data_IF_918737137270
#
_entry.id   IF_918737137270
#
_cell.length_a   1.000
_cell.length_b   1.000
_cell.length_c   1.000
_cell.angle_alpha   90.00
_cell.angle_beta   90.00
_cell.angle_gamma   90.00
#
_symmetry.space_group_name_H-M   'P 1'
#
loop_
_entity.id
_entity.type
_entity.pdbx_description
1 polymer ?
#
# COMPACT_ATOMS: atom_id res chain seq x y z
N UNK A 1 74.68 -26.99 27.06
CA UNK A 1 74.25 -27.10 25.50
C UNK A 1 72.94 -26.53 24.97
N UNK A 2 72.72 -25.69 24.26
CA UNK A 2 71.09 -24.93 23.85
C UNK A 2 69.91 -25.39 24.20
N UNK A 3 69.40 -24.36 25.26
CA UNK A 3 68.32 -23.65 25.20
C UNK A 3 67.59 -23.97 23.42
N UNK A 4 66.12 -23.91 23.75
CA UNK A 4 64.95 -23.43 22.70
C UNK A 4 64.13 -23.00 23.47
N UNK A 5 64.22 -21.69 23.40
CA UNK A 5 62.51 -20.76 23.76
C UNK A 5 61.73 -20.75 22.78
N UNK A 6 60.48 -21.21 22.25
CA UNK A 6 59.88 -21.19 21.28
C UNK A 6 58.56 -20.22 22.04
N UNK A 7 58.86 -18.94 21.33
CA UNK A 7 57.87 -17.37 21.64
C UNK A 7 56.63 -18.10 20.90
N UNK A 8 55.55 -18.55 21.45
CA UNK A 8 54.45 -18.90 20.47
C UNK A 8 53.87 -16.98 20.96
N UNK A 9 53.64 -16.57 19.82
CA UNK A 9 52.88 -15.13 19.91
C UNK A 9 51.39 -15.69 19.41
N UNK A 10 50.58 -15.03 20.77
CA UNK A 10 49.25 -14.85 20.48
C UNK A 10 49.00 -13.34 19.50
N UNK A 11 48.29 -14.61 17.89
CA UNK A 11 47.56 -13.22 17.56
C UNK A 11 46.45 -12.99 17.86
N UNK A 12 45.75 -12.33 18.66
CA UNK A 12 44.88 -11.46 18.50
C UNK A 12 43.78 -11.46 17.76
N UNK A 13 43.32 -11.95 16.66
CA UNK A 13 42.36 -11.66 15.60
C UNK A 13 40.96 -10.90 16.62
N UNK A 14 40.95 -9.87 16.68
CA UNK A 14 40.62 -8.92 16.82
C UNK A 14 39.28 -9.17 15.38
N UNK A 15 38.09 -10.17 15.38
CA UNK A 15 36.70 -9.84 14.41
C UNK A 15 35.88 -8.77 14.83
N UNK A 16 36.78 -7.86 13.96
CA UNK A 16 35.44 -6.38 13.93
C UNK A 16 34.64 -7.13 13.03
N UNK A 17 33.30 -7.40 14.02
CA UNK A 17 31.99 -7.60 13.72
C UNK A 17 31.22 -6.23 12.98
N UNK A 18 31.78 -6.20 11.76
CA UNK A 18 30.76 -5.38 11.27
C UNK A 18 29.56 -5.36 11.38
N UNK A 19 28.79 -4.90 12.61
CA UNK A 19 27.56 -5.06 12.18
C UNK A 19 27.09 -3.63 11.51
N UNK A 20 27.36 -4.14 9.91
CA UNK A 20 26.44 -3.40 9.11
C UNK A 20 24.72 -3.13 10.06
N UNK A 21 24.97 -2.42 10.47
CA UNK A 21 23.07 -1.83 10.99
C UNK A 21 22.57 -1.84 9.32
N UNK A 22 21.71 -2.96 9.49
CA UNK A 22 20.40 -2.32 8.25
C UNK A 22 19.87 -0.93 8.43
N UNK A 23 20.77 -0.33 6.66
CA UNK A 23 19.77 0.88 6.83
C UNK A 23 18.22 0.86 6.64
N UNK A 24 17.88 1.31 7.65
CA UNK A 24 16.23 1.46 8.27
C UNK A 24 15.39 1.17 7.57
N UNK A 25 15.01 -0.21 7.18
CA UNK A 25 13.55 -0.59 6.27
C UNK A 25 12.56 0.13 6.94
N UNK A 26 12.79 1.22 6.82
CA UNK A 26 10.85 1.87 6.75
C UNK A 26 10.32 1.47 5.86
N UNK A 27 9.29 1.44 6.15
CA UNK A 27 7.70 1.22 5.46
C UNK A 27 7.93 2.49 4.37
N UNK A 28 7.51 2.21 3.00
CA UNK A 28 7.25 3.32 1.83
C UNK A 28 6.27 4.03 2.14
N UNK A 29 5.50 4.10 3.30
CA UNK A 29 4.07 4.58 3.94
C UNK A 29 4.36 5.58 4.96
N UNK A 30 5.68 6.11 5.65
CA UNK A 30 5.73 6.69 6.48
C UNK A 30 5.45 8.42 5.62
N UNK A 31 4.00 9.09 6.16
CA UNK A 31 3.62 10.28 5.72
C UNK A 31 2.17 9.95 4.76
N UNK A 32 1.88 8.78 4.43
CA UNK A 32 1.21 8.52 3.09
C UNK A 32 -0.32 8.15 3.91
N UNK A 33 -1.47 8.21 3.19
CA UNK A 33 -2.56 8.02 3.73
C UNK A 33 -3.60 6.64 2.83
N UNK A 34 -3.67 5.67 2.92
CA UNK A 34 -3.90 4.54 2.49
C UNK A 34 -5.72 4.93 2.06
N UNK A 35 -6.13 4.87 1.35
CA UNK A 35 -7.50 5.04 1.05
C UNK A 35 -8.18 3.55 0.38
N UNK A 36 -9.38 3.28 0.76
CA UNK A 36 -10.13 2.30 0.46
C UNK A 36 -11.25 2.91 -0.90
N UNK A 37 -11.56 2.56 -1.81
CA UNK A 37 -12.69 3.14 -2.86
C UNK A 37 -13.21 1.87 -3.01
N UNK A 38 -14.29 2.00 -3.02
CA UNK A 38 -15.48 0.63 -4.01
C UNK A 38 -16.07 1.51 -5.09
N UNK A 39 -15.61 0.87 -5.81
CA UNK A 39 -16.23 1.07 -7.33
C UNK A 39 -17.36 0.28 -7.93
N UNK A 40 -18.17 0.06 -6.64
CA UNK A 40 -19.90 -0.50 -6.73
C UNK A 40 -19.75 -1.66 -7.30
N UNK A 41 -19.24 -2.92 -7.36
CA UNK A 41 -19.16 -4.55 -7.71
C UNK A 41 -20.24 -4.91 -6.00
N UNK A 42 -20.02 -4.60 -5.31
CA UNK A 42 -21.14 -4.51 -4.02
C UNK A 42 -20.49 -5.73 -3.06
N UNK A 43 -18.96 -5.95 -3.23
CA UNK A 43 -18.32 -6.69 -2.44
C UNK A 43 -16.63 -6.04 -2.47
N UNK A 44 -16.16 -5.62 -3.58
CA UNK A 44 -14.88 -5.79 -3.76
C UNK A 44 -14.54 -4.01 -3.69
N UNK A 45 -13.15 -4.19 -3.11
CA UNK A 45 -12.65 -2.70 -2.98
C UNK A 45 -11.07 -2.98 -3.49
N UNK A 46 -10.75 -1.30 -3.90
CA UNK A 46 -9.93 -0.86 -4.57
C UNK A 46 -8.73 -0.07 -3.39
N UNK A 47 -7.66 0.31 -3.20
CA UNK A 47 -7.11 0.23 -1.99
C UNK A 47 -5.72 0.96 -2.53
N UNK A 48 -5.62 2.46 -2.62
CA UNK A 48 -4.33 3.18 -3.09
C UNK A 48 -3.69 4.11 -1.86
N UNK A 49 -2.16 4.22 -1.67
CA UNK A 49 -1.74 4.97 -1.09
C UNK A 49 -1.48 6.43 -1.42
N UNK A 50 -2.03 7.51 -0.74
CA UNK A 50 -1.61 8.78 -1.09
C UNK A 50 -1.00 9.52 -0.41
N UNK A 51 0.65 9.94 -1.11
CA UNK A 51 1.36 11.17 0.11
C UNK A 51 0.29 12.01 0.72
N UNK A 52 0.24 12.37 1.80
CA UNK A 52 -0.07 13.40 2.56
C UNK A 52 0.72 14.83 2.09
N UNK A 53 -0.79 15.81 2.35
CA UNK A 53 -0.47 17.11 1.52
C UNK A 53 -0.71 17.10 0.52
N UNK A 54 -0.35 15.97 -0.62
CA UNK A 54 0.02 15.86 -2.10
C UNK A 54 -1.18 15.96 -2.71
N UNK A 55 -1.42 16.67 -4.27
CA UNK A 55 -2.25 15.72 -5.03
C UNK A 55 -2.07 14.15 -5.24
N UNK A 56 -3.08 13.59 -5.28
CA UNK A 56 -2.48 12.56 -6.13
C UNK A 56 -3.72 12.38 -7.06
N UNK A 57 -3.12 12.53 -8.44
CA UNK A 57 -3.81 12.17 -9.49
C UNK A 57 -4.33 11.17 -10.17
N UNK A 58 -5.40 10.75 -10.37
CA UNK A 58 -6.02 9.12 -11.28
C UNK A 58 -5.69 8.88 -12.57
N UNK A 59 -5.18 10.05 -12.70
CA UNK A 59 -5.37 9.76 -14.50
C UNK A 59 -4.47 8.57 -14.99
N UNK A 60 -3.45 8.13 -14.21
CA UNK A 60 -2.35 7.03 -14.16
C UNK A 60 -2.67 5.55 -13.72
N UNK A 61 -3.70 5.74 -13.06
CA UNK A 61 -4.32 4.88 -12.35
C UNK A 61 -6.06 4.24 -12.30
N UNK A 62 -5.81 3.36 -13.20
CA UNK A 62 -7.26 3.31 -13.47
C UNK A 62 -8.80 2.09 -12.29
N UNK A 63 -7.80 2.09 -11.38
CA UNK A 63 -8.91 1.16 -10.43
C UNK A 63 -8.61 2.41 -9.01
N UNK A 64 -8.66 3.42 -9.18
CA UNK A 64 -9.12 4.54 -8.57
C UNK A 64 -9.46 5.77 -9.15
N UNK A 65 -9.55 5.13 -10.69
CA UNK A 65 -10.49 6.57 -11.43
C UNK A 65 -11.94 7.19 -11.64
N UNK A 66 -12.79 5.66 -10.81
CA UNK A 66 -13.74 6.07 -10.76
C UNK A 66 -14.41 4.87 -8.99
N UNK A 67 -15.72 5.67 -8.87
CA UNK A 67 -16.05 4.57 -7.71
C UNK A 67 -17.85 5.58 -7.11
N UNK A 68 -17.77 4.93 -6.14
CA UNK A 68 -19.12 5.02 -5.07
C UNK A 68 -18.87 5.57 -4.00
N UNK A 69 -17.63 5.42 -3.45
CA UNK A 69 -17.38 5.98 -1.83
C UNK A 69 -16.10 5.76 -1.69
N UNK A 70 -15.43 6.20 -0.84
CA UNK A 70 -14.29 6.25 -0.35
C UNK A 70 -14.11 6.56 1.64
N UNK A 71 -13.30 5.71 1.87
CA UNK A 71 -12.47 5.67 3.53
C UNK A 71 -11.03 6.19 3.41
N UNK A 72 -10.69 6.71 4.33
CA UNK A 72 -9.24 6.41 4.76
C UNK A 72 -9.22 5.72 5.60
N UNK A 73 -8.25 4.67 5.98
CA UNK A 73 -7.95 3.50 6.72
C UNK A 73 -7.07 3.65 7.55
N UNK A 74 -6.36 4.81 7.47
CA UNK A 74 -4.96 5.21 7.86
C UNK A 74 -5.51 5.65 9.14
N UNK A 75 -5.32 5.68 10.32
CA UNK A 75 -5.62 6.51 11.59
C UNK A 75 -5.51 7.61 11.41
N UNK A 76 -5.45 9.01 11.61
CA UNK A 76 -5.42 10.22 11.48
C UNK A 76 -5.62 10.94 10.14
N UNK A 77 -5.60 10.11 8.83
CA UNK A 77 -5.93 10.85 7.76
C UNK A 77 -7.37 11.16 7.56
N UNK A 78 -7.41 12.45 7.26
CA UNK A 78 -7.94 13.26 6.38
C UNK A 78 -8.20 13.09 5.00
N UNK A 79 -8.92 12.78 4.17
CA UNK A 79 -9.07 12.90 2.49
C UNK A 79 -9.96 13.71 1.94
N UNK A 80 -10.26 13.84 0.17
CA UNK A 80 -10.86 14.71 -0.48
C UNK A 80 -11.27 14.28 -1.31
N UNK A 81 -11.68 13.37 -1.96
CA UNK A 81 -11.78 13.26 -3.61
C UNK A 81 -12.50 14.73 -4.33
N UNK A 82 -11.77 14.85 -5.96
CA UNK A 82 -12.07 15.45 -6.43
C UNK A 82 -12.69 15.04 -7.66
N UNK A 83 -13.69 15.47 -8.57
CA UNK A 83 -13.95 15.38 -10.27
C UNK A 83 -12.95 15.33 -10.96
N UNK A 84 -12.08 16.94 -10.84
CA UNK A 84 -11.20 17.02 -11.80
C UNK A 84 -9.86 16.46 -11.07
N UNK A 85 -8.52 16.74 -11.96
CA UNK A 85 -7.30 16.49 -11.57
C UNK A 85 -6.53 17.32 -11.04
N UNK A 86 -7.28 18.83 -11.20
CA UNK A 86 -6.32 19.91 -10.42
C UNK A 86 -7.06 19.83 -8.90
N UNK A 87 -8.21 19.10 -8.44
CA UNK A 87 -8.50 18.99 -7.08
C UNK A 87 -9.59 20.30 -7.07
N UNK A 88 -9.86 21.18 -7.94
CA UNK A 88 -10.43 21.89 -7.53
C UNK A 88 -12.39 21.50 -7.59
N UNK A 89 -12.97 20.60 -8.40
CA UNK A 89 -14.18 20.46 -8.01
C UNK A 89 -14.57 19.39 -6.42
N UNK A 90 -14.89 19.11 -5.81
CA UNK A 90 -15.05 18.58 -4.58
C UNK A 90 -15.86 17.60 -5.18
N UNK A 91 -15.57 16.27 -5.21
CA UNK A 91 -16.77 15.34 -5.14
C UNK A 91 -17.02 14.68 -3.38
N UNK A 92 -18.40 14.66 -3.15
CA UNK A 92 -18.67 14.52 -1.92
C UNK A 92 -17.74 14.78 -1.00
N UNK A 93 -18.26 14.72 0.62
CA UNK A 93 -17.44 14.84 1.71
C UNK A 93 -16.58 14.68 1.74
N UNK A 94 -15.64 15.06 3.09
CA UNK A 94 -14.09 15.20 3.68
C UNK A 94 -14.75 13.68 4.17
N UNK A 95 -13.76 12.51 3.89
CA UNK A 95 -13.67 10.74 4.88
C UNK A 95 -12.70 10.65 5.67
N UNK A 96 -12.16 10.47 6.27
CA UNK A 96 -11.46 9.64 7.01
C UNK A 96 -11.35 8.05 8.05
N UNK A 97 -10.80 7.40 8.95
CA UNK A 97 -10.85 6.17 9.20
C UNK A 97 -11.99 5.79 9.87
N UNK A 98 -12.90 7.05 10.38
CA UNK A 98 -14.56 6.60 10.79
C UNK A 98 -15.41 7.17 9.91
N UNK A 99 -14.91 8.19 9.10
CA UNK A 99 -16.18 8.86 7.73
C UNK A 99 -16.17 8.30 6.56
N UNK A 100 -16.91 7.85 6.17
CA UNK A 100 -17.21 7.68 4.65
C UNK A 100 -17.72 8.72 3.84
N UNK A 101 -16.37 8.59 2.57
CA UNK A 101 -17.92 9.89 1.38
C UNK A 101 -18.75 8.85 0.70
N UNK A 102 -19.93 9.08 0.30
CA UNK A 102 -19.96 8.87 -0.92
C UNK A 102 -19.84 10.05 -1.99
N UNK A 103 -20.07 9.06 -2.96
CA UNK A 103 -19.60 10.47 -4.09
C UNK A 103 -20.91 10.04 -4.89
N UNK A 104 -21.89 9.30 -4.58
CA UNK A 104 -23.48 8.97 -5.77
C UNK A 104 -24.55 9.23 -4.69
N UNK A 105 -25.91 9.99 -5.32
CA UNK A 105 -27.05 9.96 -4.41
C UNK A 105 -27.69 8.75 -5.02
N UNK A 106 -27.02 7.40 -5.59
CA UNK A 106 -27.96 6.60 -6.10
C UNK A 106 -27.34 5.32 -5.11
N UNK A 107 -26.83 5.15 -4.56
CA UNK A 107 -26.43 3.97 -3.16
C UNK A 107 -26.06 5.08 -2.02
N UNK A 108 -26.00 4.46 -1.04
CA UNK A 108 -25.04 4.62 0.47
C UNK A 108 -23.51 4.42 0.41
N UNK A 109 -23.37 3.92 -1.25
CA UNK A 109 -22.32 3.53 -1.31
C UNK A 109 -21.72 2.07 -0.49
N UNK A 110 -22.68 1.29 -0.54
CA UNK A 110 -22.90 -0.01 0.38
C UNK A 110 -22.85 -1.27 -0.13
N UNK A 111 -22.96 -2.17 -0.10
CA UNK A 111 -22.94 -3.66 -0.46
C UNK A 111 -23.87 -3.78 -1.52
N UNK A 112 -24.38 -2.98 -1.70
CA UNK A 112 -25.92 -2.91 -2.87
C UNK A 112 -25.37 -2.10 -4.49
N UNK A 113 -24.44 -1.45 -3.96
CA UNK A 113 -24.08 -0.44 -5.10
C UNK A 113 -23.50 -1.26 -6.55
N UNK A 114 -23.98 -0.65 -7.57
CA UNK A 114 -23.95 -1.38 -8.89
C UNK A 114 -22.58 -0.11 -9.56
N UNK A 115 -21.89 -1.28 -10.83
CA UNK A 115 -21.11 -0.17 -11.10
C UNK A 115 -21.13 1.03 -12.22
N UNK A 116 -22.46 0.77 -12.76
CA UNK A 116 -23.12 1.74 -13.49
C UNK A 116 -23.00 3.11 -12.24
N UNK A 117 -22.59 2.88 -10.86
CA UNK A 117 -23.62 4.16 -10.09
C UNK A 117 -22.04 4.67 -9.85
N UNK A 118 -20.84 4.06 -10.07
CA UNK A 118 -19.98 4.57 -9.98
C UNK A 118 -19.34 6.00 -10.67
N UNK A 119 -19.21 6.85 -10.15
CA UNK A 119 -18.72 8.40 -10.58
C UNK A 119 -17.55 8.47 -10.56
N UNK A 120 -16.70 9.36 -11.90
CA UNK A 120 -15.28 9.48 -12.15
C UNK A 120 -14.65 10.44 -11.02
N UNK A 121 -13.33 9.89 -10.98
CA UNK A 121 -12.79 10.45 -9.91
C UNK A 121 -11.40 10.83 -10.39
N UNK A 122 -11.10 11.99 -10.23
CA UNK A 122 -10.07 12.82 -11.01
C UNK A 122 -8.32 13.01 -10.39
N UNK A 123 -8.53 13.69 -8.85
CA UNK A 123 -8.19 13.18 -7.66
C UNK A 123 -8.16 12.88 -6.62
N UNK A 124 -6.99 12.86 -5.46
CA UNK A 124 -7.58 12.56 -4.17
C UNK A 124 -6.11 13.75 -3.19
N UNK A 125 -7.03 14.32 -2.28
CA UNK A 125 -5.95 15.03 -1.44
C UNK A 125 -5.99 14.48 0.11
N UNK A 126 -5.07 14.03 0.85
CA UNK A 126 -4.88 13.50 1.70
C UNK A 126 -3.98 14.51 2.58
N UNK A 127 -4.62 14.64 4.16
CA UNK A 127 -3.41 15.14 5.01
C UNK A 127 -3.27 14.00 6.56
N UNK A 128 -2.28 14.06 7.21
CA UNK A 128 -2.18 13.67 8.34
C UNK A 128 -2.76 14.41 9.70
N UNK A 129 -3.17 15.50 9.35
CA UNK A 129 -3.46 16.44 10.68
C UNK A 129 -5.24 16.37 10.94
N UNK A 130 -5.43 15.57 12.05
CA UNK A 130 -7.01 15.58 12.29
C UNK A 130 -8.05 16.67 12.26
N UNK A 131 -8.69 16.71 12.08
CA UNK A 131 -9.87 18.10 11.74
C UNK A 131 -9.58 19.15 10.74
N UNK A 132 -8.55 19.05 9.99
CA UNK A 132 -8.30 19.91 9.33
C UNK A 132 -8.73 19.79 7.50
N UNK A 133 -9.22 20.81 7.07
CA UNK A 133 -9.80 20.53 5.87
C UNK A 133 -8.47 20.03 4.73
N UNK A 134 -8.90 19.09 4.02
CA UNK A 134 -7.61 18.38 2.74
C UNK A 134 -7.27 19.85 2.11
N UNK A 135 -6.37 20.15 2.35
CA UNK A 135 -5.14 21.34 1.63
C UNK A 135 -4.14 21.08 0.91
N UNK A 136 -4.41 20.62 -0.29
CA UNK A 136 -3.15 19.89 -0.91
C UNK A 136 -2.91 21.21 -1.96
N UNK A 137 -0.78 21.27 -1.79
CA UNK A 137 -0.09 22.09 -2.99
C UNK A 137 -0.95 21.62 -4.21
N UNK A 138 -1.64 22.17 -5.07
CA UNK A 138 -1.54 21.93 -6.46
C UNK A 138 -0.43 21.57 -6.85
N UNK A 139 -0.88 20.24 -7.54
CA UNK A 139 0.11 20.96 -8.97
C UNK A 139 0.87 21.64 -9.72
N UNK A 140 0.87 23.02 -9.12
CA UNK A 140 1.57 24.02 -10.04
C UNK A 140 2.88 23.54 -10.84
N UNK A 141 2.96 23.91 -11.76
CA UNK A 141 3.71 24.02 -12.69
C UNK A 141 5.05 23.76 -12.44
N UNK A 142 5.78 23.52 -11.24
CA UNK A 142 7.13 23.94 -10.79
C UNK A 142 7.59 22.12 -11.29
N UNK A 143 8.84 22.77 -12.07
CA UNK A 143 9.72 22.16 -12.75
C UNK A 143 10.34 21.46 -11.55
N UNK A 144 9.54 20.18 -10.28
CA UNK A 144 10.14 19.87 -9.74
C UNK A 144 9.68 18.26 -10.36
N UNK A 145 10.84 17.73 -11.12
CA UNK A 145 10.58 16.08 -11.65
C UNK A 145 10.94 15.73 -10.40
N UNK A 146 10.27 15.08 -9.05
CA UNK A 146 10.01 13.79 -8.45
C UNK A 146 8.49 12.96 -8.95
N UNK A 147 8.67 12.69 -10.59
CA UNK A 147 7.86 11.14 -10.57
C UNK A 147 8.30 10.20 -9.66
N UNK A 148 7.71 9.90 -9.07
CA UNK A 148 8.39 8.73 -8.03
C UNK A 148 8.99 7.59 -9.28
N UNK A 149 10.11 7.07 -9.05
CA UNK A 149 10.32 6.36 -9.97
C UNK A 149 8.95 4.99 -10.72
N UNK A 150 9.36 5.10 -11.56
CA UNK A 150 8.35 4.13 -12.45
C UNK A 150 8.44 3.10 -11.85
N UNK A 151 8.18 2.65 -11.02
CA UNK A 151 8.62 1.42 -10.20
C UNK A 151 7.58 0.07 -10.58
N UNK A 152 7.36 -0.57 -11.39
CA UNK A 152 6.73 -1.92 -11.86
C UNK A 152 5.97 -1.83 -10.85
N UNK A 153 4.65 -1.62 -10.28
CA UNK A 153 3.66 -2.29 -9.39
C UNK A 153 2.91 -3.44 -9.79
N UNK A 154 2.73 -4.28 -8.68
CA UNK A 154 2.00 -5.55 -8.93
C UNK A 154 0.92 -5.38 -8.16
N UNK A 155 -0.18 -5.80 -9.11
CA UNK A 155 -1.65 -6.07 -8.32
C UNK A 155 -1.86 -6.94 -7.03
N UNK A 156 -1.54 -6.68 -5.95
CA UNK A 156 -2.15 -8.19 -4.98
C UNK A 156 -3.46 -7.83 -4.67
N UNK A 157 -5.00 -8.61 -4.69
CA UNK A 157 -5.40 -9.51 -4.37
C UNK A 157 -5.38 -9.70 -3.00
N UNK A 158 -6.18 -9.22 -1.57
CA UNK A 158 -6.28 -9.68 -0.70
C UNK A 158 -7.56 -10.33 -0.12
N UNK A 159 -7.88 -11.64 0.10
CA UNK A 159 -9.00 -12.23 0.29
C UNK A 159 -8.91 -12.34 2.13
N UNK A 160 -9.86 -11.77 2.55
CA UNK A 160 -10.37 -11.42 3.87
C UNK A 160 -11.29 -12.82 4.49
N UNK A 161 -11.51 -13.02 5.86
CA UNK A 161 -12.06 -14.17 6.41
C UNK A 161 -13.77 -14.06 6.01
N UNK A 162 -14.07 -12.24 5.85
CA UNK A 162 -15.62 -12.08 5.80
C UNK A 162 -15.86 -12.49 4.27
N UNK A 163 -15.83 -13.05 3.15
CA UNK A 163 -15.61 -13.12 1.73
C UNK A 163 -14.90 -11.95 1.28
N UNK A 164 -14.99 -10.18 1.84
CA UNK A 164 -14.64 -9.19 1.49
C UNK A 164 -13.29 -9.48 0.42
N UNK A 165 -13.07 -8.70 -0.38
CA UNK A 165 -11.59 -8.49 -1.16
C UNK A 165 -11.47 -7.62 -1.51
N UNK A 166 -9.70 -6.76 -1.45
CA UNK A 166 -9.19 -5.44 -1.62
C UNK A 166 -8.10 -5.76 -2.49
N UNK A 167 -7.87 -5.00 -3.37
CA UNK A 167 -7.05 -5.52 -4.88
C UNK A 167 -6.31 -3.83 -4.21
N UNK A 168 -4.80 -4.08 -4.25
CA UNK A 168 -3.19 -3.26 -4.02
C UNK A 168 -2.49 -3.24 -5.49
N UNK A 169 -2.23 -1.53 -5.35
CA UNK A 169 -1.24 -1.64 -5.81
C UNK A 169 0.19 -1.64 -5.17
N UNK A 170 1.36 -2.68 -4.99
CA UNK A 170 2.60 -3.28 -4.19
C UNK A 170 3.33 -2.62 -5.01
N UNK A 171 4.37 -1.56 -4.98
CA UNK A 171 5.97 -1.92 -5.73
C UNK A 171 6.19 -3.32 -5.66
N UNK A 172 7.14 -3.28 -6.90
CA UNK A 172 8.07 -4.44 -7.11
C UNK A 172 9.15 -4.66 -7.27
N UNK A 173 9.67 -3.79 -6.30
CA UNK A 173 11.38 -3.17 -5.99
C UNK A 173 11.68 -4.29 -4.50
N UNK A 174 10.71 -5.10 -4.03
CA UNK A 174 11.67 -5.68 -2.96
C UNK A 174 10.98 -4.87 -1.27
N UNK A 175 10.84 -3.70 -1.66
CA UNK A 175 10.61 -3.11 -0.66
C UNK A 175 9.64 -2.79 0.27
N UNK A 176 9.61 -2.99 2.12
CA UNK A 176 8.10 -3.24 2.58
C UNK A 176 7.00 -2.03 1.73
N UNK A 177 5.88 -2.64 1.61
CA UNK A 177 4.82 -1.39 1.31
C UNK A 177 3.85 -2.12 2.71
N UNK A 178 3.50 -0.97 3.04
CA UNK A 178 2.96 -1.25 4.61
C UNK A 178 1.20 -1.00 3.52
N UNK A 179 0.50 -2.11 4.51
CA UNK A 179 -0.84 -2.44 3.97
C UNK A 179 -1.68 -1.90 5.27
N UNK A 180 -2.90 -1.02 5.37
CA UNK A 180 -3.92 -1.20 6.84
C UNK A 180 -3.95 -2.11 6.98
N UNK A 181 -4.15 -2.42 8.40
CA UNK A 181 -4.21 -3.46 8.90
C UNK A 181 -5.40 -4.35 8.62
N UNK A 182 -5.46 -5.64 7.68
CA UNK A 182 -6.18 -6.37 7.36
C UNK A 182 -5.96 -7.81 7.95
N UNK A 183 -7.46 -8.57 8.19
CA UNK A 183 -7.22 -9.47 8.64
C UNK A 183 -7.49 -10.44 7.25
N UNK A 184 -7.02 -11.32 6.56
CA UNK A 184 -6.64 -12.01 5.16
C UNK A 184 -6.27 -13.75 5.71
N UNK A 185 -7.73 -14.03 4.78
CA UNK A 185 -7.19 -15.45 4.67
C UNK A 185 -6.65 -16.39 3.26
N UNK A 186 -6.32 -15.74 2.45
CA UNK A 186 -5.45 -15.54 1.30
C UNK A 186 -4.96 -14.38 0.22
N UNK A 187 -3.88 -14.55 -0.54
CA UNK A 187 -3.52 -13.66 -0.85
C UNK A 187 -3.20 -14.14 -2.56
N UNK A 188 -3.00 -13.55 -3.54
CA UNK A 188 -2.83 -13.29 -4.90
C UNK A 188 -2.47 -12.21 -5.60
N UNK A 189 -1.83 -12.21 -6.74
CA UNK A 189 -1.37 -11.31 -7.57
C UNK A 189 -2.14 -11.32 -8.69
N UNK A 190 -3.57 -10.59 -9.01
CA UNK A 190 -3.88 -10.26 -10.19
C UNK A 190 -3.96 -9.76 -11.11
N UNK A 191 -3.98 -10.07 -12.58
CA UNK A 191 -3.09 -9.65 -13.16
C UNK A 191 -2.86 -8.29 -14.25
N UNK A 192 -2.08 -7.63 -13.93
CA UNK A 192 -1.88 -6.77 -14.82
C UNK A 192 -0.57 -7.30 -15.63
N UNK A 193 -0.99 -6.92 -17.25
CA UNK A 193 0.14 -7.02 -18.29
C UNK A 193 1.59 -6.87 -17.40
N UNK A 194 2.41 -7.94 -17.35
CA UNK A 194 3.86 -8.00 -17.15
C UNK A 194 3.57 -8.81 -15.55
N UNK A 195 2.81 -8.80 -14.63
CA UNK A 195 2.77 -9.29 -13.41
C UNK A 195 3.19 -10.90 -13.14
N UNK A 196 2.94 -11.38 -14.27
CA UNK A 196 3.44 -12.79 -14.56
C UNK A 196 4.64 -13.46 -13.85
N UNK A 197 5.85 -12.35 -14.24
CA UNK A 197 6.89 -12.45 -13.08
C UNK A 197 7.28 -11.72 -11.72
N UNK A 198 6.47 -11.58 -11.13
CA UNK A 198 6.72 -10.99 -9.79
C UNK A 198 6.09 -12.20 -8.71
N UNK A 199 6.78 -12.26 -7.64
CA UNK A 199 7.00 -12.98 -6.33
C UNK A 199 6.45 -11.88 -5.13
N UNK A 200 5.64 -12.10 -4.25
CA UNK A 200 5.24 -11.24 -3.43
C UNK A 200 5.41 -11.96 -2.11
N UNK A 201 5.33 -11.63 -1.03
CA UNK A 201 4.82 -12.33 0.56
C UNK A 201 4.84 -11.17 1.52
N UNK A 202 3.64 -11.93 2.18
CA UNK A 202 3.16 -10.90 2.97
C UNK A 202 3.56 -11.11 4.36
N UNK A 203 3.64 -9.94 5.21
CA UNK A 203 4.14 -9.82 6.97
C UNK A 203 3.45 -9.29 7.72
N UNK A 204 3.37 -9.81 8.88
CA UNK A 204 2.69 -9.23 10.03
C UNK A 204 3.04 -8.26 10.82
N UNK A 205 4.26 -7.66 10.47
CA UNK A 205 4.81 -6.85 11.15
C UNK A 205 5.20 -5.16 9.51
N UNK A 206 5.03 -4.22 9.95
CA UNK A 206 5.12 -3.05 9.08
C UNK A 206 6.50 -3.09 8.22
N UNK A 207 7.81 -3.60 8.91
CA UNK A 207 9.01 -3.17 8.37
C UNK A 207 9.26 -4.44 7.57
N UNK A 208 7.61 -5.34 7.43
CA UNK A 208 8.29 -6.35 6.36
C UNK A 208 9.34 -7.54 7.04
N UNK A 209 9.46 -7.96 8.65
CA UNK A 209 10.35 -8.91 8.80
C UNK A 209 9.79 -10.33 9.40
N UNK A 210 8.30 -10.40 9.60
CA UNK A 210 7.67 -11.62 10.25
C UNK A 210 7.27 -12.48 9.12
N UNK A 211 7.47 -12.75 8.04
CA UNK A 211 6.05 -13.32 7.23
C UNK A 211 5.33 -14.11 7.74
N UNK A 212 4.28 -14.08 6.40
CA UNK A 212 2.99 -14.47 7.10
C UNK A 212 2.93 -15.35 5.66
N UNK A 213 2.29 -16.84 6.47
CA UNK A 213 2.20 -18.08 4.75
C UNK A 213 3.73 -18.03 3.86
N UNK A 214 3.48 -18.68 3.33
CA UNK A 214 4.38 -18.81 1.80
C UNK A 214 4.45 -17.59 1.12
N UNK A 215 5.44 -17.30 0.24
CA UNK A 215 5.57 -16.23 -1.11
C UNK A 215 4.05 -16.74 -2.26
N UNK A 216 4.09 -16.04 -2.52
CA UNK A 216 3.09 -15.87 -3.08
C UNK A 216 2.84 -15.42 -4.98
N UNK A 217 2.40 -16.18 -6.11
CA UNK A 217 2.52 -15.21 -7.67
C UNK A 217 1.07 -14.90 -7.86
N UNK A 218 1.10 -15.17 -8.72
CA UNK A 218 -0.72 -15.36 -9.63
C UNK A 218 -1.58 -16.41 -8.97
N UNK A 219 -0.99 -17.31 -8.56
CA UNK A 219 -2.07 -18.33 -7.44
C UNK A 219 -2.26 -18.10 -6.54
N UNK A 220 -3.73 -18.43 -5.90
CA UNK A 220 -3.93 -18.24 -4.42
C UNK A 220 -3.54 -18.96 -3.44
N UNK A 221 -2.57 -18.26 -2.59
CA UNK A 221 -2.06 -18.90 -1.56
C UNK A 221 -3.00 -18.72 -0.16
N UNK A 222 -3.23 -19.33 0.50
CA UNK A 222 -3.85 -19.57 1.80
C UNK A 222 -3.34 -19.20 3.09
N UNK A 223 -3.03 -18.33 3.63
CA UNK A 223 -2.25 -17.58 4.78
C UNK A 223 -2.25 -18.46 6.27
N UNK A 224 -1.68 -18.91 6.49
CA UNK A 224 -1.49 -19.37 8.08
C UNK A 224 -2.13 -20.65 7.31
N UNK A 225 -2.46 -21.30 6.64
CA UNK A 225 -2.79 -22.62 6.46
C UNK A 225 -5.03 -22.61 6.15
N UNK A 226 -4.71 -20.91 6.21
CA UNK A 226 -6.47 -20.61 5.88
C UNK A 226 -7.34 -20.40 6.96
N UNK A 227 -6.39 -19.94 8.21
CA UNK A 227 -6.70 -19.16 9.09
C UNK A 227 -6.32 -17.78 8.90
N UNK A 228 -7.58 -16.92 9.29
CA UNK A 228 -7.49 -15.26 9.64
C UNK A 228 -6.47 -14.84 10.17
N UNK A 229 -5.55 -14.16 9.65
CA UNK A 229 -4.35 -13.46 10.08
C UNK A 229 -4.09 -12.36 9.72
N UNK A 230 -3.60 -10.93 10.60
CA UNK A 230 -3.35 -9.72 10.19
C UNK A 230 -1.95 -9.91 9.44
N UNK A 231 -2.00 -8.98 7.89
CA UNK A 231 -1.31 -8.59 7.84
C UNK A 231 -0.64 -7.20 7.73
N UNK A 232 -0.01 -6.77 7.59
CA UNK A 232 0.93 -5.22 7.93
C UNK A 232 1.60 -4.39 7.20
N UNK A 233 1.97 -5.56 6.24
CA UNK A 233 3.03 -5.23 5.06
C UNK A 233 2.96 -6.39 4.20
N UNK A 234 3.38 -6.05 3.10
CA UNK A 234 3.85 -7.36 1.78
C UNK A 234 5.39 -6.10 0.86
N UNK A 235 5.42 -7.49 0.55
CA UNK A 235 7.27 -7.16 -0.42
C UNK A 235 6.84 -8.31 -1.84
N UNK A 236 7.14 -7.36 -3.04
CA UNK A 236 6.49 -7.39 -3.85
C UNK A 236 8.38 -7.53 -4.96
N UNK A 237 8.85 -8.16 -5.54
CA UNK A 237 9.66 -8.34 -6.63
C UNK A 237 9.58 -8.83 -7.89
N UNK A 238 10.20 -8.06 -8.72
CA UNK A 238 10.61 -9.19 -10.14
C UNK A 238 11.25 -10.38 -10.08
N UNK A 239 10.78 -11.60 -10.29
CA UNK A 239 11.58 -12.64 -10.61
C UNK A 239 11.79 -12.46 -12.03
N UNK A 240 13.13 -12.22 -12.63
CA UNK A 240 14.12 -12.66 -14.00
C UNK A 240 14.18 -13.93 -14.10
#
# INVERSE_FOLDING_TARGET
>A
MKSFLTTVGSVAVLLASASALPTTNFPRQDGSCFIQLKNGDGDASVGVSILANTLFSTANNRQVDAGVNAQAVTPGCVCQAFNDAAGTIKLGGIFDDRTLASFTDASSGEVDSQPDQAVPIGSFCCVTTPNTVPVCSGSGSGSGTWTPPPTQTVRVQINSADDSAVQIEVPADGSPFAVSSRIANSVEIVDIEGSGHAICQAFSDKNGVVAVGSPFGIDQVFLNGGAATSILSIRCKLSY
#
